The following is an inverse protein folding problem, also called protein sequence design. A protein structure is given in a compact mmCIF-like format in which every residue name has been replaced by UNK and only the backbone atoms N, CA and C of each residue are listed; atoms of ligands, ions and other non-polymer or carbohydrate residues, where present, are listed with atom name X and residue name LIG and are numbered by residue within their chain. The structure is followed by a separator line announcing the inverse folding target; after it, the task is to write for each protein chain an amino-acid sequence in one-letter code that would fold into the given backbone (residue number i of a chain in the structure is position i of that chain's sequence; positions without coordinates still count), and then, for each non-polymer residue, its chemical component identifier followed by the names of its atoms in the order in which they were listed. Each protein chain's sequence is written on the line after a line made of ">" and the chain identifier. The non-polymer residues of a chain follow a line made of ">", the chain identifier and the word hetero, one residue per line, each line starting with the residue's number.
data_IF_487557844884
#
_entry.id   IF_487557844884
#
_cell.length_a   1.000
_cell.length_b   1.000
_cell.length_c   1.000
_cell.angle_alpha   90.00
_cell.angle_beta   90.00
_cell.angle_gamma   90.00
#
_symmetry.space_group_name_H-M   'P 1'
#
loop_
_entity.id
_entity.type
_entity.pdbx_description
1 polymer ?
#
# COMPACT_ATOMS: atom_id res chain seq x y z
N UNK A 1 -62.81 -45.15 27.05
CA UNK A 1 -63.02 -43.87 26.05
C UNK A 1 -61.86 -43.06 25.98
N UNK A 2 -61.01 -43.08 24.98
CA UNK A 2 -59.78 -42.26 24.89
C UNK A 2 -59.95 -41.07 24.73
N UNK A 3 -59.50 -39.74 25.40
CA UNK A 3 -59.56 -38.78 24.94
C UNK A 3 -58.27 -38.21 24.08
N UNK A 4 -58.19 -37.95 22.89
CA UNK A 4 -57.34 -37.58 21.98
C UNK A 4 -57.24 -36.01 22.42
N UNK A 5 -56.26 -35.35 22.52
CA UNK A 5 -56.18 -33.83 22.31
C UNK A 5 -55.41 -33.82 20.95
N UNK A 6 -56.02 -32.39 20.26
CA UNK A 6 -55.97 -32.18 18.96
C UNK A 6 -54.69 -31.50 19.03
N UNK A 7 -52.97 -31.39 18.10
CA UNK A 7 -52.35 -30.68 18.25
C UNK A 7 -52.83 -29.01 17.95
N UNK A 8 -52.17 -28.27 18.30
CA UNK A 8 -52.22 -27.10 17.79
C UNK A 8 -51.59 -26.15 17.07
N UNK A 9 -52.24 -25.89 16.01
CA UNK A 9 -52.01 -25.27 14.45
C UNK A 9 -50.12 -24.58 14.96
N UNK A 10 -48.82 -24.90 14.12
CA UNK A 10 -48.13 -24.31 14.28
C UNK A 10 -47.99 -23.27 13.46
N UNK A 11 -47.20 -22.12 13.88
CA UNK A 11 -47.03 -20.68 13.67
C UNK A 11 -46.48 -20.78 12.00
N UNK A 12 -47.07 -20.61 11.14
CA UNK A 12 -46.69 -20.07 9.49
C UNK A 12 -45.70 -18.85 9.76
N UNK A 13 -44.50 -19.40 10.06
CA UNK A 13 -43.28 -18.30 8.95
C UNK A 13 -43.26 -17.62 7.82
N UNK A 14 -44.18 -16.34 8.15
CA UNK A 14 -43.98 -15.56 7.18
C UNK A 14 -42.44 -15.06 6.45
N UNK A 15 -42.39 -15.48 5.59
CA UNK A 15 -41.07 -15.35 4.90
C UNK A 15 -40.70 -13.89 4.62
N UNK A 16 -39.99 -13.61 5.62
CA UNK A 16 -39.37 -11.86 5.40
C UNK A 16 -38.62 -11.57 4.25
N UNK A 17 -39.06 -10.34 3.72
CA UNK A 17 -38.78 -10.20 2.38
C UNK A 17 -37.54 -10.28 1.66
N UNK A 18 -36.73 -10.97 1.20
CA UNK A 18 -35.41 -10.92 0.41
C UNK A 18 -34.91 -9.39 -0.27
N UNK A 19 -34.14 -8.97 0.35
CA UNK A 19 -33.55 -7.72 0.32
C UNK A 19 -33.05 -7.28 -1.26
N UNK A 20 -33.80 -6.81 -2.46
CA UNK A 20 -33.65 -6.80 -3.80
C UNK A 20 -32.20 -6.37 -3.69
N UNK A 21 -31.25 -6.76 -4.16
CA UNK A 21 -29.46 -6.17 -4.27
C UNK A 21 -29.78 -4.93 -4.95
N UNK A 22 -29.46 -3.56 -4.37
CA UNK A 22 -29.08 -2.12 -5.11
C UNK A 22 -28.08 -2.53 -5.84
N UNK A 23 -28.07 -2.08 -7.19
CA UNK A 23 -26.93 -2.01 -8.16
C UNK A 23 -26.77 -0.80 -8.18
N UNK A 24 -25.56 -0.56 -8.06
CA UNK A 24 -24.95 1.05 -8.14
C UNK A 24 -23.55 1.48 -9.53
N UNK A 25 -24.21 2.43 -10.54
CA UNK A 25 -23.44 2.67 -11.38
C UNK A 25 -22.25 3.36 -11.58
N UNK A 26 -20.86 3.15 -12.06
CA UNK A 26 -19.91 4.09 -11.85
C UNK A 26 -19.60 4.25 -13.90
N UNK A 27 -18.15 4.85 -13.35
CA UNK A 27 -17.42 5.02 -14.29
C UNK A 27 -16.03 4.67 -14.19
N UNK A 28 -15.35 4.05 -14.94
CA UNK A 28 -13.51 3.61 -14.56
C UNK A 28 -12.79 4.75 -14.93
N UNK A 29 -12.39 5.54 -14.30
CA UNK A 29 -11.44 7.01 -14.34
C UNK A 29 -10.52 6.82 -14.72
N UNK A 30 -9.66 5.45 -14.94
CA UNK A 30 -8.05 5.46 -15.45
C UNK A 30 -7.94 4.19 -15.45
N UNK A 31 -7.36 2.80 -17.02
CA UNK A 31 -7.18 2.18 -17.12
C UNK A 31 -6.88 1.40 -15.96
N UNK A 32 -8.33 0.38 -15.39
CA UNK A 32 -7.99 -0.18 -14.00
C UNK A 32 -7.82 -1.37 -14.55
N UNK A 33 -7.08 -2.56 -13.43
CA UNK A 33 -7.01 -4.00 -13.76
C UNK A 33 -8.34 -4.72 -13.15
N UNK A 34 -9.06 -5.40 -13.79
CA UNK A 34 -9.78 -6.36 -13.41
C UNK A 34 -9.35 -7.70 -12.71
N UNK A 35 -9.59 -7.88 -11.46
CA UNK A 35 -9.12 -8.96 -10.71
C UNK A 35 -10.04 -10.65 -10.29
N UNK A 36 -9.66 -11.38 -10.31
CA UNK A 36 -10.08 -12.16 -9.03
C UNK A 36 -10.79 -12.51 -7.90
N UNK A 37 -10.16 -11.09 -7.35
CA UNK A 37 -11.00 -10.97 -5.86
C UNK A 37 -11.15 -8.89 -5.23
N UNK A 38 -10.65 -8.64 -4.06
CA UNK A 38 -10.85 -7.35 -3.67
C UNK A 38 -9.23 -7.30 -3.19
N UNK A 39 -8.55 -6.67 -4.01
CA UNK A 39 -7.15 -6.73 -3.83
C UNK A 39 -5.86 -7.00 -5.01
N UNK A 40 -4.68 -6.15 -4.69
CA UNK A 40 -3.76 -6.77 -6.13
C UNK A 40 -3.15 -7.59 -5.82
N UNK A 41 -3.05 -8.76 -4.68
CA UNK A 41 -2.57 -10.03 -4.55
C UNK A 41 -3.70 -10.73 -5.58
N UNK A 42 -4.62 -10.47 -6.21
CA UNK A 42 -5.83 -11.48 -7.00
C UNK A 42 -4.86 -11.21 -8.19
N UNK A 43 -5.24 -12.23 -9.10
CA UNK A 43 -4.73 -12.73 -10.03
C UNK A 43 -5.29 -11.16 -11.33
N UNK A 44 -5.16 -10.97 -12.08
CA UNK A 44 -5.51 -9.75 -12.99
C UNK A 44 -6.13 -10.76 -14.07
N UNK A 45 -7.22 -10.54 -14.07
CA UNK A 45 -8.00 -11.42 -14.92
C UNK A 45 -8.49 -10.86 -15.96
N UNK A 46 -8.71 -9.51 -16.60
CA UNK A 46 -8.89 -8.40 -17.13
C UNK A 46 -8.26 -6.80 -16.88
N UNK A 47 -8.84 -6.00 -17.88
CA UNK A 47 -8.11 -4.95 -18.08
C UNK A 47 -10.06 -3.94 -18.36
N UNK A 48 -10.59 -2.71 -17.23
CA UNK A 48 -11.10 -2.37 -17.68
C UNK A 48 -10.48 -0.49 -18.26
N UNK A 49 -10.90 -0.01 -19.35
CA UNK A 49 -10.41 0.70 -19.85
C UNK A 49 -11.20 2.45 -18.96
N UNK A 50 -10.22 3.52 -19.33
CA UNK A 50 -10.85 4.44 -19.01
C UNK A 50 -11.84 4.72 -19.38
N UNK A 51 -12.91 5.59 -18.91
CA UNK A 51 -14.50 5.56 -19.86
C UNK A 51 -15.25 4.61 -19.63
N UNK A 52 -14.89 3.32 -19.38
CA UNK A 52 -15.84 2.07 -19.55
C UNK A 52 -16.70 2.14 -18.25
N UNK A 53 -18.27 2.51 -18.32
CA UNK A 53 -19.15 1.95 -17.70
C UNK A 53 -19.01 0.36 -16.82
N UNK A 54 -19.21 0.45 -15.61
CA UNK A 54 -19.22 -0.56 -14.96
C UNK A 54 -20.49 -0.80 -14.13
N UNK A 55 -20.83 -1.82 -13.47
CA UNK A 55 -22.40 -1.85 -12.29
C UNK A 55 -21.37 -2.70 -10.94
N UNK A 56 -21.44 -1.75 -9.97
CA UNK A 56 -21.23 -2.28 -8.35
C UNK A 56 -22.42 -3.07 -8.31
N UNK A 57 -22.23 -4.25 -8.05
CA UNK A 57 -22.94 -4.88 -7.34
C UNK A 57 -22.25 -5.30 -5.35
N UNK A 58 -21.33 -4.69 -5.52
CA UNK A 58 -21.38 -4.98 -3.88
C UNK A 58 -19.94 -3.99 -3.93
N UNK A 59 -19.54 -4.21 -2.06
CA UNK A 59 -18.10 -3.60 -1.92
C UNK A 59 -17.42 -4.61 -0.79
N UNK A 60 -16.20 -4.44 -0.96
CA UNK A 60 -15.76 -5.35 -0.09
C UNK A 60 -16.07 -4.77 1.65
N UNK A 61 -15.27 -5.58 2.63
CA UNK A 61 -15.74 -5.18 3.72
C UNK A 61 -15.17 -3.73 4.08
N UNK A 62 -13.70 -3.36 3.74
CA UNK A 62 -13.18 -2.23 3.87
C UNK A 62 -13.60 -0.54 2.94
N UNK A 63 -14.59 -1.03 1.95
CA UNK A 63 -15.37 -0.01 1.18
C UNK A 63 -14.29 0.13 -0.15
N UNK A 64 -12.88 -0.50 -0.03
CA UNK A 64 -11.63 -0.40 -0.99
C UNK A 64 -11.76 -0.91 -2.23
N UNK A 65 -12.52 -1.50 -2.74
CA UNK A 65 -12.71 -2.40 -4.06
C UNK A 65 -14.13 -3.13 -4.21
N UNK A 66 -14.53 -2.65 -5.60
CA UNK A 66 -16.06 -2.49 -5.79
C UNK A 66 -16.06 -4.51 -6.24
N UNK A 67 -17.38 -5.21 -6.67
CA UNK A 67 -17.22 -6.19 -7.07
C UNK A 67 -18.33 -5.63 -8.08
N UNK A 68 -18.11 -5.89 -9.23
CA UNK A 68 -18.82 -5.94 -10.97
C UNK A 68 -19.80 -7.00 -11.02
N UNK A 69 -20.66 -6.62 -11.84
CA UNK A 69 -21.71 -7.29 -12.32
C UNK A 69 -21.37 -8.79 -13.21
N UNK A 70 -20.24 -8.44 -13.56
CA UNK A 70 -19.55 -9.35 -14.66
C UNK A 70 -18.23 -10.31 -13.82
N UNK A 71 -18.64 -9.92 -12.70
CA UNK A 71 -17.77 -10.91 -11.44
C UNK A 71 -16.24 -10.49 -11.26
N UNK A 72 -15.78 -10.19 -11.55
CA UNK A 72 -14.82 -8.74 -11.58
C UNK A 72 -14.58 -8.00 -10.34
N UNK A 73 -13.68 -8.11 -9.86
CA UNK A 73 -13.16 -6.96 -8.59
C UNK A 73 -12.24 -5.74 -9.49
N UNK A 74 -12.56 -4.57 -8.79
CA UNK A 74 -11.57 -2.81 -9.50
C UNK A 74 -11.28 -2.53 -8.33
N UNK A 75 -10.51 -1.20 -8.13
CA UNK A 75 -10.33 -0.62 -6.91
C UNK A 75 -11.38 0.20 -7.19
N UNK A 76 -11.88 0.62 -5.73
CA UNK A 76 -12.80 1.68 -5.57
C UNK A 76 -12.81 2.79 -5.91
N UNK A 77 -11.06 3.46 -5.57
CA UNK A 77 -10.82 4.71 -5.94
C UNK A 77 -10.78 4.71 -7.75
N UNK A 78 -10.98 3.74 -8.54
CA UNK A 78 -10.63 3.75 -10.04
C UNK A 78 -12.09 4.14 -10.85
N UNK A 79 -12.89 3.73 -9.71
CA UNK A 79 -14.50 4.19 -10.40
C UNK A 79 -15.19 4.94 -9.57
N UNK A 80 -15.28 6.15 -10.44
CA UNK A 80 -16.35 7.45 -9.72
C UNK A 80 -17.85 6.73 -10.50
N UNK A 81 -18.44 6.67 -8.96
CA UNK A 81 -19.71 6.47 -8.48
C UNK A 81 -20.56 7.66 -9.39
N UNK A 82 -21.58 7.09 -10.18
CA UNK A 82 -22.75 7.71 -10.05
C UNK A 82 -23.62 8.47 -9.17
N UNK A 83 -24.23 9.22 -8.19
CA UNK A 83 -24.77 9.94 -7.06
C UNK A 83 -26.16 9.44 -7.49
N UNK A 84 -26.79 8.19 -7.21
CA UNK A 84 -28.14 7.52 -6.60
C UNK A 84 -29.11 7.68 -6.82
N UNK A 85 -30.87 6.63 -6.76
CA UNK A 85 -31.78 6.35 -7.48
C UNK A 85 -32.66 7.83 -7.26
N UNK A 86 -34.23 7.76 -7.46
CA UNK A 86 -35.11 6.67 -6.94
C UNK A 86 -35.97 6.32 -8.46
N UNK A 87 -37.19 4.40 -7.84
CA UNK A 87 -38.01 4.42 -7.79
C UNK A 87 -38.93 4.15 -8.90
N UNK A 88 -39.06 2.95 -9.10
CA UNK A 88 -40.49 2.90 -10.06
C UNK A 88 -41.42 1.48 -9.45
N UNK A 89 -42.46 2.23 -8.37
CA UNK A 89 -43.96 1.01 -8.20
C UNK A 89 -44.48 0.45 -9.49
N UNK A 90 -44.57 -0.49 -9.86
CA UNK A 90 -45.67 -0.94 -10.70
C UNK A 90 -45.71 -2.75 -10.26
N UNK A 91 -46.60 -2.70 -9.73
CA UNK A 91 -48.28 -3.49 -10.02
C UNK A 91 -48.15 -4.93 -10.38
N UNK A 92 -48.38 -5.84 -9.94
CA UNK A 92 -49.15 -7.79 -10.14
C UNK A 92 -49.13 -8.19 -11.74
N UNK A 93 -48.57 -8.85 -12.03
CA UNK A 93 -49.29 -9.85 -12.76
C UNK A 93 -48.45 -9.54 -14.33
N UNK A 94 -47.37 -10.38 -14.88
CA UNK A 94 -47.69 -11.64 -15.43
C UNK A 94 -46.29 -12.37 -16.09
N UNK A 95 -46.63 -13.30 -15.96
CA UNK A 95 -45.15 -14.37 -16.42
C UNK A 95 -44.29 -14.21 -17.67
N UNK A 96 -43.31 -14.28 -17.97
CA UNK A 96 -42.89 -15.06 -19.16
C UNK A 96 -41.64 -15.94 -18.55
N UNK A 97 -41.10 -17.15 -18.78
CA UNK A 97 -40.35 -18.40 -18.80
C UNK A 97 -39.44 -18.76 -20.17
N UNK A 98 -38.24 -18.95 -20.02
CA UNK A 98 -37.89 -19.60 -20.36
C UNK A 98 -36.42 -20.35 -20.09
N UNK A 99 -37.08 -21.46 -19.69
CA UNK A 99 -36.03 -22.75 -19.89
C UNK A 99 -34.36 -22.73 -19.46
N UNK A 100 -34.24 -23.39 -18.33
CA UNK A 100 -32.74 -24.19 -18.27
C UNK A 100 -32.51 -24.89 -18.95
N UNK A 101 -31.12 -25.02 -19.73
CA UNK A 101 -30.77 -26.59 -19.57
C UNK A 101 -28.98 -26.26 -18.99
N UNK A 102 -28.71 -27.58 -18.25
CA UNK A 102 -28.11 -28.10 -17.85
C UNK A 102 -28.28 -29.70 -18.52
N UNK A 103 -27.17 -30.71 -18.53
CA UNK A 103 -26.12 -30.49 -17.74
C UNK A 103 -24.97 -31.26 -18.06
N UNK A 104 -23.61 -31.38 -17.39
CA UNK A 104 -22.72 -32.41 -17.03
C UNK A 104 -22.01 -32.77 -16.21
N UNK A 105 -22.04 -33.39 -15.26
CA UNK A 105 -20.90 -32.81 -14.44
C UNK A 105 -19.62 -33.96 -14.55
N UNK A 106 -18.53 -33.41 -13.91
CA UNK A 106 -17.57 -34.12 -13.70
C UNK A 106 -16.99 -33.36 -12.46
N UNK A 107 -17.06 -34.00 -10.95
CA UNK A 107 -16.36 -34.24 -9.90
C UNK A 107 -14.79 -34.00 -9.92
N UNK A 108 -14.41 -33.45 -9.73
CA UNK A 108 -12.88 -33.18 -9.09
C UNK A 108 -12.94 -32.04 -7.97
N UNK A 109 -13.11 -33.47 -6.66
CA UNK A 109 -12.71 -32.65 -5.42
C UNK A 109 -11.90 -32.09 -4.98
N UNK A 110 -12.24 -30.48 -4.68
CA UNK A 110 -10.87 -29.68 -4.22
C UNK A 110 -11.41 -29.65 -2.66
N UNK A 111 -9.61 -30.36 -2.54
CA UNK A 111 -9.55 -30.42 -1.17
C UNK A 111 -9.75 -28.53 -0.70
N UNK A 112 -10.19 -29.31 0.93
CA UNK A 112 -10.01 -28.08 1.66
C UNK A 112 -8.89 -26.86 1.75
N UNK A 113 -8.72 -26.13 1.11
CA UNK A 113 -7.64 -24.97 1.24
C UNK A 113 -8.21 -23.94 2.55
N UNK A 114 -7.70 -24.06 3.46
CA UNK A 114 -8.13 -23.10 4.64
C UNK A 114 -7.47 -21.76 4.27
N UNK A 115 -8.48 -20.81 4.00
CA UNK A 115 -7.79 -19.73 3.52
C UNK A 115 -6.75 -18.73 4.75
N UNK A 116 -5.75 -19.10 4.17
CA UNK A 116 -4.73 -18.44 4.69
C UNK A 116 -4.40 -16.84 4.13
N UNK A 117 -4.34 -15.39 5.11
CA UNK A 117 -4.82 -14.41 5.40
C UNK A 117 -3.82 -13.68 4.52
N UNK A 118 -4.04 -13.17 3.39
CA UNK A 118 -3.22 -12.64 2.81
C UNK A 118 -2.73 -10.92 3.42
N UNK A 119 -1.11 -11.39 4.19
CA UNK A 119 -1.02 -10.30 4.62
C UNK A 119 -0.38 -8.92 4.39
N UNK A 120 -0.64 -7.82 4.93
CA UNK A 120 -0.65 -6.12 4.37
C UNK A 120 0.71 -6.26 4.18
N UNK A 121 0.50 -4.88 3.12
CA UNK A 121 1.99 -4.28 2.82
C UNK A 121 2.47 -3.66 3.50
N UNK A 122 2.09 -3.22 4.67
CA UNK A 122 2.78 -2.45 5.80
C UNK A 122 3.81 -3.43 6.60
N UNK A 123 4.94 -3.16 6.77
CA UNK A 123 5.07 -3.85 7.96
C UNK A 123 5.51 -5.31 7.46
N UNK A 124 6.36 -4.81 6.04
CA UNK A 124 6.93 -6.28 5.50
C UNK A 124 8.21 -6.42 5.97
N UNK A 125 8.89 -7.74 6.38
CA UNK A 125 10.24 -7.44 6.56
C UNK A 125 10.76 -7.91 5.07
N UNK A 126 11.99 -7.08 5.00
CA UNK A 126 12.56 -7.40 4.15
C UNK A 126 13.49 -8.23 3.71
N UNK A 127 14.05 -8.43 2.86
CA UNK A 127 15.03 -9.95 2.36
C UNK A 127 16.42 -9.92 2.83
N UNK A 128 16.77 -10.95 3.22
CA UNK A 128 18.40 -10.63 3.51
C UNK A 128 19.50 -10.65 2.40
N UNK A 129 18.82 -10.14 1.56
CA UNK A 129 19.90 -10.42 0.28
C UNK A 129 20.63 -9.08 0.12
N UNK A 130 22.14 -9.61 0.40
CA UNK A 130 22.69 -7.94 0.02
C UNK A 130 23.48 -8.18 -1.47
N UNK A 131 22.86 -9.08 -2.41
CA UNK A 131 23.83 -8.29 -3.89
C UNK A 131 23.75 -7.07 -3.92
N UNK A 132 24.42 -6.69 -4.91
CA UNK A 132 24.68 -4.88 -4.94
C UNK A 132 24.29 -4.95 -6.14
N UNK A 133 22.99 -4.08 -6.85
CA UNK A 133 22.44 -3.87 -7.67
C UNK A 133 22.57 -2.24 -8.05
N UNK A 134 22.03 -1.47 -9.33
CA UNK A 134 22.37 -0.84 -9.80
C UNK A 134 20.64 -0.11 -10.11
N UNK A 135 20.39 1.42 -8.95
CA UNK A 135 19.51 1.79 -9.34
C UNK A 135 19.68 3.27 -9.70
N UNK A 136 18.82 3.72 -11.04
CA UNK A 136 19.23 5.17 -11.22
C UNK A 136 20.73 5.24 -11.61
N UNK A 137 21.41 4.27 -11.39
CA UNK A 137 23.00 4.73 -11.71
C UNK A 137 23.44 4.45 -10.11
N UNK A 138 22.94 4.34 -9.27
CA UNK A 138 23.47 4.73 -8.13
C UNK A 138 23.60 3.12 -7.20
N UNK A 139 24.68 2.59 -6.72
CA UNK A 139 24.72 1.22 -5.87
C UNK A 139 23.81 1.09 -4.73
N UNK A 140 23.14 -0.36 -4.54
CA UNK A 140 22.64 -0.49 -3.32
C UNK A 140 22.58 -2.06 -3.18
N UNK A 141 22.21 -2.03 -1.82
CA UNK A 141 21.93 -3.81 -1.88
C UNK A 141 20.43 -4.39 -2.31
N UNK A 142 20.28 -5.49 -2.52
CA UNK A 142 19.22 -6.21 -3.77
C UNK A 142 18.01 -6.05 -1.78
N UNK A 143 18.34 -5.74 -1.06
CA UNK A 143 17.21 -5.57 -0.07
C UNK A 143 16.86 -4.35 0.01
N UNK A 144 17.89 -2.95 -0.05
CA UNK A 144 17.60 -1.65 0.21
C UNK A 144 16.54 -1.32 -1.17
N UNK A 145 16.90 -2.19 -2.51
CA UNK A 145 16.31 -1.98 -3.41
C UNK A 145 14.83 -2.54 -3.62
N UNK A 146 14.41 -3.58 -2.94
CA UNK A 146 13.39 -4.18 -2.46
C UNK A 146 12.68 -3.28 -1.59
N UNK A 147 13.10 -2.53 -0.94
CA UNK A 147 12.57 -1.74 0.51
C UNK A 147 11.81 -0.56 -0.43
N UNK A 148 12.78 -0.12 -1.91
CA UNK A 148 12.59 1.36 -2.42
C UNK A 148 11.21 0.54 -3.52
N UNK A 149 11.45 -0.59 -3.71
CA UNK A 149 10.06 -0.90 -5.10
C UNK A 149 8.62 -1.26 -4.22
N UNK A 150 9.09 -1.59 -2.69
CA UNK A 150 7.58 -1.50 -1.85
C UNK A 150 7.27 -0.36 -1.60
N UNK A 151 8.26 0.42 -1.17
CA UNK A 151 7.88 2.00 -1.15
C UNK A 151 6.98 2.76 -2.11
N UNK A 152 7.71 2.89 -3.71
CA UNK A 152 7.04 2.94 -5.02
C UNK A 152 5.27 2.52 -4.97
N UNK A 153 5.34 1.28 -4.52
CA UNK A 153 4.12 0.46 -4.61
C UNK A 153 3.68 1.18 -3.43
N UNK A 154 3.56 1.85 -2.77
CA UNK A 154 2.98 2.08 -1.70
C UNK A 154 2.55 3.85 -1.93
N UNK A 155 3.44 4.44 -2.41
CA UNK A 155 3.74 5.87 -3.03
C UNK A 155 2.86 6.28 -3.95
N UNK A 156 2.25 5.65 -4.66
CA UNK A 156 1.53 5.77 -5.89
C UNK A 156 1.39 7.60 -6.71
N UNK A 157 2.48 8.19 -5.79
CA UNK A 157 2.12 9.74 -6.63
C UNK A 157 2.88 10.38 -7.65
N UNK A 158 2.99 11.71 -8.01
CA UNK A 158 3.84 12.15 -9.45
C UNK A 158 5.45 11.99 -9.09
N UNK A 159 5.69 11.38 -8.17
CA UNK A 159 7.23 11.45 -7.96
C UNK A 159 7.77 9.62 -8.07
N UNK A 160 9.04 9.85 -8.12
CA UNK A 160 9.45 8.44 -7.95
C UNK A 160 10.65 8.23 -7.11
N UNK A 161 10.79 7.37 -5.84
CA UNK A 161 11.35 6.69 -4.96
C UNK A 161 12.44 5.70 -5.24
N UNK A 162 12.43 5.54 -6.44
CA UNK A 162 13.57 4.76 -7.28
C UNK A 162 14.37 5.48 -7.97
N UNK A 163 14.32 7.06 -7.50
CA UNK A 163 15.25 7.92 -8.17
C UNK A 163 15.77 8.34 -7.06
N UNK A 164 16.89 7.26 -6.88
CA UNK A 164 17.94 7.10 -5.92
C UNK A 164 19.19 8.35 -6.54
N UNK A 165 19.52 9.60 -6.20
CA UNK A 165 20.55 10.33 -6.57
C UNK A 165 21.99 10.69 -5.95
N UNK A 166 22.02 9.17 -4.34
CA UNK A 166 23.55 9.09 -4.04
C UNK A 166 22.82 7.62 -3.94
N UNK A 167 23.58 6.63 -3.83
CA UNK A 167 23.57 5.51 -3.70
C UNK A 167 24.36 4.97 -2.02
N UNK A 168 24.48 3.88 -1.81
CA UNK A 168 24.76 2.81 -0.68
C UNK A 168 26.34 2.66 -1.12
N UNK A 169 27.40 2.64 -0.16
CA UNK A 169 28.77 2.04 -0.54
C UNK A 169 29.61 3.21 -1.22
N UNK A 170 29.13 4.35 -0.58
CA UNK A 170 29.99 5.74 -1.50
C UNK A 170 30.98 6.51 -0.47
N UNK A 171 32.11 5.49 0.41
CA UNK A 171 33.01 6.08 1.09
C UNK A 171 33.85 7.19 0.39
N UNK A 172 33.75 8.08 1.71
CA UNK A 172 34.65 9.44 2.18
C UNK A 172 34.04 10.80 1.08
N UNK A 173 32.93 11.01 0.74
CA UNK A 173 32.13 11.63 0.05
C UNK A 173 31.79 12.84 1.88
N UNK A 174 32.36 13.78 1.82
CA UNK A 174 32.16 14.84 2.93
C UNK A 174 30.98 14.94 2.98
N UNK A 175 30.09 15.60 2.14
CA UNK A 175 28.63 15.92 2.22
C UNK A 175 27.92 14.82 3.23
N UNK A 176 28.17 13.94 2.76
CA UNK A 176 27.51 12.31 2.96
C UNK A 176 27.38 12.29 4.96
N UNK A 177 28.60 12.81 5.53
CA UNK A 177 29.02 12.10 7.16
C UNK A 177 28.77 10.93 7.23
N UNK A 178 29.69 10.06 6.03
CA UNK A 178 29.72 9.01 6.38
C UNK A 178 28.73 8.13 6.86
N UNK A 179 27.53 8.62 6.11
CA UNK A 179 26.20 7.05 6.47
C UNK A 179 25.90 6.44 4.62
N UNK A 180 26.61 6.94 3.87
CA UNK A 180 26.81 6.21 2.68
C UNK A 180 27.88 5.35 2.43
N UNK A 181 29.11 5.38 3.49
CA UNK A 181 30.46 5.04 3.27
C UNK A 181 29.68 3.48 3.37
N UNK A 182 28.76 2.75 3.83
CA UNK A 182 28.65 1.04 3.53
C UNK A 182 27.30 0.93 3.00
N UNK A 183 26.33 -0.03 3.26
CA UNK A 183 24.96 -0.50 2.83
C UNK A 183 23.83 0.45 3.44
N UNK A 184 23.05 0.12 3.07
CA UNK A 184 21.33 0.77 3.37
C UNK A 184 20.98 2.34 3.33
N UNK A 185 22.18 3.42 3.44
CA UNK A 185 21.89 4.73 2.91
C UNK A 185 21.28 4.74 1.68
N UNK A 186 20.39 5.73 1.09
CA UNK A 186 19.92 6.48 0.16
C UNK A 186 19.62 7.70 -0.06
N UNK A 187 20.13 8.82 -0.83
CA UNK A 187 19.29 9.64 -1.11
C UNK A 187 18.41 10.06 -2.31
N UNK A 188 17.24 9.95 -2.30
CA UNK A 188 16.07 10.19 -3.54
C UNK A 188 15.74 11.51 -3.77
N UNK A 189 15.39 11.61 -4.85
CA UNK A 189 15.29 12.74 -5.75
C UNK A 189 14.16 12.89 -5.22
N UNK A 190 13.22 14.53 -4.79
CA UNK A 190 12.08 14.34 -5.13
C UNK A 190 11.61 15.50 -5.88
N UNK A 191 12.95 15.47 -6.88
CA UNK A 191 12.06 16.13 -8.36
C UNK A 191 11.01 15.27 -9.24
N UNK A 192 10.13 16.36 -10.26
CA UNK A 192 9.16 15.59 -11.17
C UNK A 192 10.05 14.70 -12.36
N UNK A 193 9.82 13.33 -12.45
CA UNK A 193 10.61 12.74 -13.11
C UNK A 193 9.85 13.51 -14.41
N UNK A 194 8.76 13.78 -15.21
CA UNK A 194 8.48 14.04 -15.89
C UNK A 194 8.93 15.71 -16.40
N UNK A 195 9.04 16.52 -15.42
CA UNK A 195 9.70 17.91 -15.29
C UNK A 195 10.75 18.13 -14.46
N UNK A 196 12.02 17.66 -14.56
CA UNK A 196 13.25 17.96 -13.25
C UNK A 196 13.71 18.73 -12.88
N UNK A 197 12.70 20.10 -13.24
CA UNK A 197 12.64 21.52 -13.08
C UNK A 197 12.24 21.65 -11.58
N UNK A 198 11.30 21.43 -11.77
CA UNK A 198 10.12 20.87 -10.58
C UNK A 198 10.47 19.80 -9.28
N UNK A 199 10.16 20.90 -8.29
CA UNK A 199 10.39 20.39 -7.12
C UNK A 199 8.82 19.78 -6.62
N UNK A 200 8.84 18.47 -6.11
CA UNK A 200 7.22 18.10 -6.04
C UNK A 200 7.20 18.31 -3.88
N UNK A 201 7.35 19.59 -3.51
CA UNK A 201 6.96 19.88 -2.42
C UNK A 201 5.95 19.39 -1.44
N UNK A 202 4.49 19.40 -2.11
CA UNK A 202 3.16 18.88 -1.33
C UNK A 202 3.41 17.07 -1.62
N UNK A 203 4.76 16.47 -2.28
CA UNK A 203 4.45 15.38 -2.18
C UNK A 203 5.18 14.59 -1.17
N UNK A 204 6.56 15.07 -0.93
CA UNK A 204 7.32 14.81 0.45
C UNK A 204 6.62 14.23 1.39
N UNK A 205 5.61 14.72 1.78
CA UNK A 205 5.32 13.86 3.31
C UNK A 205 5.05 12.48 2.99
N UNK A 206 3.91 12.46 1.73
CA UNK A 206 3.69 11.04 1.26
C UNK A 206 4.66 10.24 1.09
N UNK A 207 5.46 10.49 0.17
CA UNK A 207 6.73 9.94 -0.41
C UNK A 207 7.44 9.51 0.82
N UNK A 208 7.85 10.79 2.06
CA UNK A 208 8.43 9.73 3.53
C UNK A 208 7.25 8.73 4.37
N UNK A 209 6.50 8.81 4.40
CA UNK A 209 5.50 8.03 4.77
C UNK A 209 5.28 6.53 4.07
N UNK A 210 5.73 6.66 2.60
CA UNK A 210 5.76 5.38 2.06
C UNK A 210 7.26 4.46 2.60
N UNK A 211 8.41 5.36 2.10
CA UNK A 211 9.50 4.76 2.74
C UNK A 211 9.08 4.44 4.28
N UNK A 212 8.60 4.96 5.19
CA UNK A 212 8.57 4.63 6.39
C UNK A 212 7.61 3.26 6.50
N UNK A 213 6.72 3.02 5.79
CA UNK A 213 6.18 1.84 5.84
C UNK A 213 6.51 0.82 4.78
N UNK A 214 7.50 1.36 4.11
CA UNK A 214 8.49 0.15 3.32
C UNK A 214 9.74 -0.49 4.83
N UNK A 215 9.65 0.41 5.85
CA UNK A 215 10.91 -0.25 6.49
C UNK A 215 12.28 1.05 6.75
N UNK A 216 11.95 2.10 5.78
CA UNK A 216 13.38 3.39 6.02
C UNK A 216 12.74 3.95 7.49
N UNK A 217 13.94 4.38 8.13
CA UNK A 217 13.87 5.53 8.59
C UNK A 217 14.29 6.62 7.71
N UNK A 218 13.37 7.63 7.55
CA UNK A 218 13.21 8.77 6.29
C UNK A 218 12.97 10.00 6.51
N UNK A 219 13.74 10.92 5.61
CA UNK A 219 13.15 12.66 6.28
C UNK A 219 13.72 13.66 4.89
N UNK A 220 12.49 14.51 5.21
CA UNK A 220 13.33 15.62 3.81
C UNK A 220 14.19 16.33 4.46
N UNK A 221 14.88 16.32 3.32
CA UNK A 221 15.80 17.24 3.48
C UNK A 221 15.85 18.94 2.53
N UNK A 222 15.07 19.99 2.60
CA UNK A 222 14.96 21.22 1.97
C UNK A 222 16.60 21.80 1.39
N UNK A 223 16.64 22.33 0.27
CA UNK A 223 17.34 23.06 -0.37
C UNK A 223 17.89 23.83 0.54
N UNK A 224 19.78 23.87 0.58
CA UNK A 224 20.14 24.40 1.60
C UNK A 224 20.51 24.53 3.03
N UNK A 225 20.08 23.37 3.62
CA UNK A 225 20.01 22.50 4.70
C UNK A 225 21.13 22.41 5.37
N UNK A 226 22.23 21.55 3.99
CA UNK A 226 23.61 21.75 4.72
C UNK A 226 24.46 22.65 3.84
N UNK A 227 24.46 23.81 3.63
CA UNK A 227 24.77 24.82 2.90
C UNK A 227 24.78 25.52 1.66
N UNK A 228 25.25 26.14 1.39
CA UNK A 228 25.25 26.12 -0.69
C UNK A 228 25.45 25.07 -1.36
N UNK A 229 24.80 25.30 -2.25
CA UNK A 229 24.59 23.73 -3.19
C UNK A 229 24.06 22.97 -2.61
N UNK A 230 23.68 22.36 -1.53
CA UNK A 230 22.51 21.46 -1.32
C UNK A 230 21.18 21.67 -1.50
N UNK A 231 20.98 20.25 -2.67
CA UNK A 231 19.53 19.90 -3.16
C UNK A 231 18.66 19.37 -2.29
N UNK A 232 17.16 20.03 -2.64
CA UNK A 232 16.16 19.29 -1.33
C UNK A 232 16.13 17.50 -2.63
N UNK A 233 16.51 16.91 -1.74
CA UNK A 233 16.32 15.15 -1.33
C UNK A 233 15.15 14.64 -0.01
N UNK A 234 14.99 13.36 -0.02
CA UNK A 234 14.62 12.66 0.51
C UNK A 234 15.84 11.53 1.68
N UNK A 235 16.53 11.65 2.67
CA UNK A 235 17.62 10.80 2.69
C UNK A 235 16.86 10.09 3.70
N UNK A 236 17.27 8.24 3.30
CA UNK A 236 16.95 7.50 4.15
C UNK A 236 17.37 5.94 4.52
N UNK A 237 17.53 5.18 5.50
CA UNK A 237 18.30 4.42 6.22
C UNK A 237 17.38 3.37 6.36
N UNK A 238 17.91 2.05 5.62
CA UNK A 238 17.40 0.94 5.82
C UNK A 238 17.05 -0.18 6.69
N UNK A 239 16.36 -0.01 7.94
CA UNK A 239 16.31 -0.80 8.72
C UNK A 239 16.58 -2.16 8.76
N UNK A 240 17.52 -2.25 9.99
CA UNK A 240 17.85 -3.61 9.99
C UNK A 240 19.34 -4.11 8.68
N UNK A 241 19.26 -3.32 7.95
CA UNK A 241 20.36 -3.79 6.81
C UNK A 241 21.67 -4.32 7.52
N UNK A 242 22.33 -5.03 7.50
CA UNK A 242 23.18 -5.48 7.99
C UNK A 242 24.47 -5.40 8.17
N UNK A 243 24.73 -3.91 6.60
CA UNK A 243 26.28 -3.58 6.03
C UNK A 243 25.70 -2.06 6.64
N UNK A 244 25.00 -1.54 7.34
CA UNK A 244 25.03 0.05 7.42
C UNK A 244 26.56 0.60 8.24
N UNK A 245 26.69 1.83 7.61
CA UNK A 245 27.69 2.41 8.56
C UNK A 245 27.15 2.63 10.05
N UNK A 246 28.44 3.06 10.39
CA UNK A 246 27.96 3.61 12.36
C UNK A 246 27.21 4.92 12.00
N UNK A 247 28.04 5.67 10.97
CA UNK A 247 27.23 7.14 11.05
C UNK A 247 25.88 6.84 10.87
N UNK A 248 25.26 6.00 9.62
CA UNK A 248 23.92 5.32 9.40
C UNK A 248 23.28 4.53 10.84
N UNK A 249 24.02 4.08 11.32
CA UNK A 249 23.31 3.29 12.86
C UNK A 249 23.16 4.17 13.73
N UNK A 250 23.73 5.56 13.79
CA UNK A 250 23.81 6.46 14.89
C UNK A 250 22.28 7.23 14.45
N UNK A 251 21.88 7.19 12.95
CA UNK A 251 20.81 8.01 12.75
C UNK A 251 19.08 7.28 12.95
N UNK A 252 19.46 6.13 13.24
CA UNK A 252 18.78 4.96 13.78
C UNK A 252 18.43 5.26 15.58
N UNK A 253 19.24 4.90 16.38
CA UNK A 253 18.95 4.70 17.24
C UNK A 253 19.91 5.36 18.71
N UNK A 254 20.95 6.21 17.61
CA UNK A 254 21.92 7.43 18.46
C UNK A 254 21.04 8.62 19.56
N UNK A 255 21.35 9.06 19.85
CA UNK A 255 21.23 10.32 20.55
C UNK A 255 19.87 11.23 19.69
N UNK A 256 20.22 11.56 18.46
CA UNK A 256 19.23 12.22 17.68
C UNK A 256 18.81 11.14 16.56
N UNK A 257 18.63 9.75 16.72
CA UNK A 257 17.94 9.10 15.96
C UNK A 257 16.41 8.83 15.88
N UNK A 258 16.33 8.22 14.64
CA UNK A 258 14.57 8.29 14.30
C UNK A 258 14.31 7.26 15.47
N UNK A 259 13.92 6.11 16.21
CA UNK A 259 14.20 5.85 17.08
C UNK A 259 13.54 6.73 18.70
N UNK A 260 14.05 7.55 18.33
CA UNK A 260 14.35 8.58 19.63
C UNK A 260 13.12 9.71 19.10
N UNK A 261 12.75 9.48 17.81
CA UNK A 261 11.76 10.83 17.56
C UNK A 261 12.29 12.12 17.11
N UNK A 262 13.66 12.04 16.64
CA UNK A 262 14.57 12.99 15.80
C UNK A 262 14.78 12.92 14.47
N UNK A 263 15.07 13.99 13.84
CA UNK A 263 15.47 14.49 12.45
C UNK A 263 16.78 13.95 11.93
N UNK A 264 17.94 13.05 12.88
CA UNK A 264 18.76 12.81 12.94
C UNK A 264 19.90 13.71 12.06
N UNK A 265 19.67 14.60 12.27
CA UNK A 265 20.46 16.23 12.09
C UNK A 265 21.89 16.06 12.87
N UNK A 266 22.91 16.34 12.40
CA UNK A 266 24.16 16.82 13.45
C UNK A 266 23.76 18.32 14.17
N UNK A 267 24.36 18.16 15.36
CA UNK A 267 24.40 19.72 15.82
C UNK A 267 25.16 20.69 14.82
N UNK A 268 26.46 20.10 13.95
CA UNK A 268 26.98 21.15 13.43
C UNK A 268 25.89 22.18 12.23
N UNK A 269 24.53 21.58 11.81
CA UNK A 269 24.18 21.97 11.32
C UNK A 269 22.42 22.42 11.66
N UNK A 270 22.30 22.50 13.42
CA UNK A 270 21.27 22.63 13.76
C UNK A 270 20.72 22.03 14.29
N UNK A 271 21.20 20.27 14.42
CA UNK A 271 19.98 19.24 14.98
C UNK A 271 20.57 18.80 16.08
N UNK A 272 19.98 17.79 16.41
CA UNK A 272 18.90 16.94 16.11
C UNK A 272 17.40 17.69 16.77
N UNK A 273 16.98 17.83 15.36
CA UNK A 273 15.64 18.56 15.90
C UNK A 273 14.14 17.31 16.17
N UNK A 274 13.39 17.50 16.69
CA UNK A 274 11.99 16.98 16.70
C UNK A 274 11.73 16.33 14.91
N UNK A 275 11.33 14.82 14.85
CA UNK A 275 11.02 14.99 13.73
C UNK A 275 9.56 15.35 12.74
N UNK A 276 10.05 16.38 12.09
CA UNK A 276 8.25 16.89 11.30
C UNK A 276 7.26 16.18 10.43
N UNK A 277 8.00 15.08 10.53
CA UNK A 277 7.25 13.48 9.69
C UNK A 277 6.16 12.57 10.57
N UNK A 278 6.36 12.77 12.22
CA UNK A 278 6.11 11.77 13.29
C UNK A 278 6.46 10.21 13.15
N UNK A 279 6.03 9.81 13.87
CA UNK A 279 7.09 8.43 13.84
C UNK A 279 7.37 8.37 14.76
N UNK A 280 8.18 6.81 15.51
CA UNK A 280 8.81 6.26 14.44
C UNK A 280 7.55 5.15 14.00
N UNK A 281 7.77 4.80 13.33
CA UNK A 281 7.34 3.31 12.56
C UNK A 281 7.71 1.80 12.55
N UNK A 282 7.15 1.55 13.96
CA UNK A 282 8.27 0.06 14.79
C UNK A 282 6.94 -1.03 14.06
N UNK A 283 7.56 -1.67 12.98
CA UNK A 283 7.08 -3.00 13.03
C UNK A 283 7.77 -4.81 13.34
N UNK A 284 6.85 -5.28 13.66
CA UNK A 284 6.77 -6.74 14.31
C UNK A 284 8.80 -7.05 14.21
N UNK A 285 8.74 -7.08 13.33
CA UNK A 285 10.63 -7.87 12.56
C UNK A 285 11.59 -6.52 12.79
N UNK A 286 11.12 -5.59 13.46
CA UNK A 286 12.06 -4.54 13.57
C UNK A 286 12.14 -4.16 15.14
N UNK A 287 10.84 -4.83 15.76
CA UNK A 287 11.31 -5.84 16.97
C UNK A 287 12.12 -6.49 17.29
N UNK A 288 11.68 -7.94 16.50
CA UNK A 288 12.52 -9.04 16.32
C UNK A 288 13.94 -8.85 16.65
N UNK A 289 14.74 -7.54 15.60
CA UNK A 289 15.70 -7.26 15.29
C UNK A 289 16.51 -6.48 16.26
N UNK A 290 15.50 -6.01 17.48
CA UNK A 290 15.96 -5.53 18.89
C UNK A 290 15.31 -3.78 18.53
N UNK A 291 14.90 -3.22 17.56
CA UNK A 291 14.05 -2.07 16.93
C UNK A 291 13.06 -1.82 18.10
N UNK A 292 13.31 -0.91 19.21
CA UNK A 292 12.04 -0.27 19.99
C UNK A 292 11.59 1.05 19.52
N UNK A 293 10.53 1.44 20.06
CA UNK A 293 10.55 2.98 21.02
C UNK A 293 11.46 3.78 21.95
N UNK A 294 12.10 4.86 21.54
CA UNK A 294 12.90 4.98 22.66
C UNK A 294 12.92 6.09 22.90
N UNK A 295 11.52 7.20 22.94
CA UNK A 295 10.89 8.39 23.11
C UNK A 295 10.81 8.27 24.51
#
# INVERSE_FOLDING_TARGET
>A
MPVTFSPLPTPTNTATPTPTPITLGGIVNRNANLRAGPGIGHAKIGLARAGTPVTIMGTNTAGDWYYLATGEWVAAFLVDKSSELPLAVVVEGQSISLRQSTPSGTTVQAATATPTQAASLDCRRPPDDMTLVQVNGETVSMRTYWMLQLAQDIYGGPGSVLRVVQGSYEPGLTESFGTHDAGGAVDISIRNPANPAEILWDEATAMVAALRRAGFAAWYRPTGMFGLGSGAHIHAIAIGDPELSQAARDQLDGPGGYFRGFDAVIPNYGGPNPDPHGGPIICQWMRDLGYEDLR
#
